data_IF_754913543440
#
_entry.id   IF_754913543440
#
_cell.length_a   1.000
_cell.length_b   1.000
_cell.length_c   1.000
_cell.angle_alpha   90.00
_cell.angle_beta   90.00
_cell.angle_gamma   90.00
#
_symmetry.space_group_name_H-M   'P 1'
#
loop_
_entity.id
_entity.type
_entity.pdbx_description
1 polymer ?
#
# COMPACT_ATOMS: atom_id res chain seq x y z
N UNK A 1 36.86 -15.15 -3.64
CA UNK A 1 35.87 -14.15 -3.43
C UNK A 1 34.76 -13.77 -3.75
N UNK A 2 33.98 -14.58 -3.24
CA UNK A 2 32.65 -14.82 -3.83
C UNK A 2 31.54 -14.30 -3.58
N UNK A 3 30.81 -13.19 -4.24
CA UNK A 3 30.05 -12.38 -3.83
C UNK A 3 28.33 -13.17 -4.23
N UNK A 4 27.77 -13.10 -2.93
CA UNK A 4 26.37 -13.73 -2.63
C UNK A 4 25.69 -12.87 -3.26
N UNK A 5 25.01 -12.49 -4.33
CA UNK A 5 23.99 -11.11 -4.72
C UNK A 5 23.16 -12.37 -3.94
N UNK A 6 21.98 -11.21 -3.07
CA UNK A 6 20.79 -11.67 -2.24
C UNK A 6 19.83 -11.27 -3.31
N UNK A 7 18.76 -11.65 -4.35
CA UNK A 7 17.85 -11.47 -5.13
C UNK A 7 16.57 -11.15 -4.29
N UNK A 8 16.43 -10.73 -3.17
CA UNK A 8 15.54 -10.69 -2.70
C UNK A 8 14.23 -10.15 -3.68
N UNK A 9 12.84 -10.97 -3.81
CA UNK A 9 11.76 -11.14 -4.00
C UNK A 9 10.45 -10.74 -3.34
N UNK A 10 9.58 -9.68 -3.41
CA UNK A 10 8.21 -9.33 -2.91
C UNK A 10 6.96 -9.67 -3.41
N UNK A 11 5.75 -10.37 -3.10
CA UNK A 11 4.70 -10.43 -2.87
C UNK A 11 3.16 -9.52 -3.80
N UNK A 12 2.76 -9.77 -4.26
CA UNK A 12 1.84 -8.79 -5.23
C UNK A 12 0.57 -9.54 -5.31
N UNK A 13 -0.91 -8.47 -4.86
CA UNK A 13 -1.66 -9.32 -4.93
C UNK A 13 -2.52 -8.43 -5.38
N UNK A 14 -3.91 -8.68 -5.57
CA UNK A 14 -5.39 -8.11 -6.58
C UNK A 14 -6.54 -8.50 -6.11
N UNK A 15 -7.23 -8.04 -6.36
CA UNK A 15 -8.69 -7.88 -6.18
C UNK A 15 -9.92 -8.23 -7.06
N UNK A 16 -10.64 -8.86 -7.67
CA UNK A 16 -11.77 -9.21 -8.37
C UNK A 16 -12.67 -9.17 -7.61
N UNK A 17 -13.34 -8.58 -6.88
CA UNK A 17 -14.59 -8.59 -6.28
C UNK A 17 -15.70 -9.48 -6.65
N UNK A 18 -17.14 -9.94 -6.23
CA UNK A 18 -18.43 -10.55 -6.32
C UNK A 18 -18.51 -8.87 -5.84
N UNK A 19 -19.82 -8.58 -6.18
CA UNK A 19 -20.73 -7.23 -5.95
C UNK A 19 -21.16 -7.42 -4.80
N UNK A 20 -20.56 -7.41 -3.59
CA UNK A 20 -21.43 -6.96 -2.24
C UNK A 20 -21.27 -5.33 -1.80
N UNK A 21 -21.96 -3.85 -1.91
CA UNK A 21 -21.28 -3.31 -1.62
C UNK A 21 -21.10 -3.54 -0.05
N UNK A 22 -19.92 -3.06 0.35
CA UNK A 22 -19.63 -2.40 1.69
C UNK A 22 -18.90 -1.12 1.26
N UNK A 23 -19.83 0.30 1.45
CA UNK A 23 -19.25 1.55 1.22
C UNK A 23 -17.58 1.55 0.30
N UNK A 24 -18.43 1.93 -1.11
CA UNK A 24 -17.35 2.22 -1.78
C UNK A 24 -16.61 4.15 -1.33
N UNK A 25 -15.52 3.56 -0.58
CA UNK A 25 -14.86 4.62 0.04
C UNK A 25 -13.81 5.59 -0.86
N UNK A 26 -13.54 7.26 -0.84
CA UNK A 26 -12.34 7.65 -0.89
C UNK A 26 -10.90 7.36 -0.41
N UNK A 27 -9.90 6.85 -1.15
CA UNK A 27 -8.64 6.64 -0.47
C UNK A 27 -7.78 8.18 -0.73
N UNK A 28 -6.96 8.28 0.96
CA UNK A 28 -5.54 9.09 0.34
C UNK A 28 -4.92 8.47 1.09
N UNK A 29 -3.67 7.76 0.62
CA UNK A 29 -2.25 7.23 0.40
C UNK A 29 -1.67 8.29 0.94
N UNK A 30 -0.75 8.67 1.92
CA UNK A 30 0.95 9.50 1.82
C UNK A 30 1.79 8.67 2.73
N UNK A 31 2.76 8.54 1.59
CA UNK A 31 3.68 7.88 2.18
C UNK A 31 5.47 9.08 2.44
N UNK A 32 5.83 9.14 2.97
CA UNK A 32 6.91 10.21 3.70
C UNK A 32 7.96 9.84 4.48
N UNK A 33 9.09 10.48 4.04
CA UNK A 33 10.56 10.89 4.75
C UNK A 33 10.26 11.55 6.07
N UNK A 34 10.12 11.27 7.12
CA UNK A 34 9.70 12.25 8.10
C UNK A 34 11.30 13.12 8.23
N UNK A 35 11.34 14.17 8.26
CA UNK A 35 12.10 15.83 8.17
C UNK A 35 12.25 16.33 9.92
N UNK A 36 11.09 17.04 10.29
CA UNK A 36 10.82 17.40 11.60
C UNK A 36 9.51 16.64 11.89
N UNK A 37 9.66 15.95 12.95
CA UNK A 37 8.54 15.62 13.98
C UNK A 37 7.69 16.91 14.61
N UNK A 38 7.86 17.60 14.83
CA UNK A 38 7.31 18.72 15.40
C UNK A 38 6.46 19.31 14.11
N UNK A 39 6.97 19.26 13.37
CA UNK A 39 6.45 20.34 12.13
C UNK A 39 5.46 19.66 11.54
N UNK A 40 5.71 18.08 11.37
CA UNK A 40 4.81 17.17 11.19
C UNK A 40 3.93 17.22 11.74
N UNK A 41 3.75 17.29 12.82
CA UNK A 41 2.63 17.35 13.93
C UNK A 41 1.65 18.70 13.82
N UNK A 42 2.29 19.82 13.50
CA UNK A 42 1.44 21.25 13.52
C UNK A 42 0.88 21.23 11.92
N UNK A 43 1.56 20.42 10.90
CA UNK A 43 0.80 20.14 9.66
C UNK A 43 -0.29 19.77 9.80
N UNK A 44 -0.45 18.54 10.88
CA UNK A 44 -1.71 17.31 10.99
C UNK A 44 -2.87 18.15 11.63
N UNK A 45 -2.27 19.32 12.66
CA UNK A 45 -3.44 20.02 13.47
C UNK A 45 -3.86 21.02 12.65
N UNK A 46 -3.15 21.85 11.88
CA UNK A 46 -3.14 22.78 10.47
C UNK A 46 -4.29 21.96 9.36
N UNK A 47 -3.93 20.70 9.21
CA UNK A 47 -4.72 20.22 8.29
C UNK A 47 -6.46 19.50 8.66
N UNK A 48 -6.19 19.42 9.75
CA UNK A 48 -7.60 18.39 10.69
C UNK A 48 -8.82 19.27 10.36
N UNK A 49 -9.12 20.45 9.98
CA UNK A 49 -10.18 20.52 9.70
C UNK A 49 -10.20 20.67 8.09
N UNK A 50 -9.69 20.46 7.42
CA UNK A 50 -10.14 19.94 5.89
C UNK A 50 -10.34 18.51 6.01
N UNK A 51 -9.43 17.42 6.75
CA UNK A 51 -9.75 16.38 6.77
C UNK A 51 -11.19 15.90 7.23
N UNK A 52 -11.73 16.61 8.52
CA UNK A 52 -12.81 16.33 9.61
C UNK A 52 -14.23 17.14 8.06
N UNK A 53 -13.92 18.10 7.39
CA UNK A 53 -15.28 18.06 6.03
C UNK A 53 -14.49 17.31 5.48
N UNK A 54 -14.01 16.71 4.78
CA UNK A 54 -14.20 15.41 3.86
C UNK A 54 -14.40 14.42 4.44
N UNK A 55 -14.58 14.18 5.99
CA UNK A 55 -14.72 12.89 6.69
C UNK A 55 -13.56 12.28 7.07
N UNK A 56 -12.36 12.68 6.25
CA UNK A 56 -11.37 11.90 6.60
C UNK A 56 -10.87 10.98 7.81
N UNK A 57 -10.79 9.67 7.63
CA UNK A 57 -10.55 8.97 9.03
C UNK A 57 -8.90 8.24 8.80
N UNK A 58 -8.02 8.22 9.59
CA UNK A 58 -6.89 7.07 9.72
C UNK A 58 -7.81 5.98 9.50
N UNK A 59 -6.88 4.86 8.13
CA UNK A 59 -7.39 3.46 8.24
C UNK A 59 -6.03 2.77 8.40
N UNK A 60 -5.00 3.00 8.01
CA UNK A 60 -3.98 2.17 8.25
C UNK A 60 -2.80 3.63 8.43
N UNK A 61 -1.81 3.52 9.32
CA UNK A 61 -1.02 3.90 9.91
C UNK A 61 0.30 2.91 10.28
N UNK A 62 1.59 3.37 9.66
CA UNK A 62 2.71 2.60 10.03
C UNK A 62 4.11 2.84 9.56
N UNK A 63 4.73 2.16 10.03
CA UNK A 63 6.35 2.73 9.24
C UNK A 63 6.75 1.62 8.11
N UNK A 64 7.63 2.40 6.89
CA UNK A 64 8.04 1.60 5.93
C UNK A 64 9.59 1.53 6.61
N UNK A 65 9.76 0.04 6.46
CA UNK A 65 11.01 -0.64 7.33
C UNK A 65 12.37 -0.99 5.89
N UNK A 66 11.37 -1.76 4.98
CA UNK A 66 12.39 -1.55 3.26
C UNK A 66 11.36 -1.70 2.67
N UNK A 67 11.83 -1.81 1.10
CA UNK A 67 11.30 -1.93 -0.33
C UNK A 67 12.04 -2.71 -1.06
N UNK A 68 11.04 -3.38 -1.92
CA UNK A 68 11.69 -4.73 -2.55
C UNK A 68 10.98 -4.67 -4.05
N UNK A 69 11.55 -5.14 -5.03
CA UNK A 69 11.16 -4.67 -6.20
C UNK A 69 12.12 -4.19 -7.26
N UNK A 70 11.50 -3.92 -8.63
CA UNK A 70 12.34 -3.21 -9.39
C UNK A 70 12.12 -1.45 -9.29
N UNK A 71 11.20 -1.32 -8.76
CA UNK A 71 10.49 0.46 -8.85
C UNK A 71 11.66 0.80 -7.78
N UNK A 72 11.92 1.64 -8.08
CA UNK A 72 12.92 2.44 -7.11
C UNK A 72 12.18 3.63 -6.13
N UNK A 73 11.45 2.35 -4.88
CA UNK A 73 10.48 3.79 -4.34
C UNK A 73 11.69 4.48 -3.30
N UNK A 74 11.74 5.82 -3.45
CA UNK A 74 12.15 7.01 -2.40
C UNK A 74 12.33 6.63 -0.67
N UNK A 75 13.27 6.23 -0.27
CA UNK A 75 13.42 6.31 1.09
C UNK A 75 12.40 7.20 2.36
N UNK A 76 11.03 6.48 1.74
CA UNK A 76 9.70 7.27 2.87
C UNK A 76 9.75 6.23 3.77
N UNK A 77 9.81 6.51 4.92
CA UNK A 77 9.58 5.42 6.36
C UNK A 77 8.54 5.58 6.90
N UNK A 78 7.22 6.15 6.50
CA UNK A 78 6.01 6.25 7.40
C UNK A 78 4.98 5.86 5.98
N UNK A 79 3.90 5.74 6.20
CA UNK A 79 2.55 5.83 5.40
C UNK A 79 1.90 5.96 6.46
N UNK A 80 1.06 6.40 5.32
CA UNK A 80 -0.67 7.02 6.22
C UNK A 80 -1.83 6.26 5.06
N UNK A 81 -2.78 5.83 5.07
CA UNK A 81 -3.88 5.30 3.92
C UNK A 81 -4.91 5.38 5.01
N UNK A 82 -6.12 6.57 4.68
CA UNK A 82 -7.10 7.05 5.32
C UNK A 82 -8.27 6.90 4.19
N UNK A 83 -9.77 6.77 5.04
CA UNK A 83 -10.61 6.44 4.23
C UNK A 83 -11.02 8.17 4.60
N UNK A 84 -11.83 8.54 2.94
CA UNK A 84 -12.61 9.91 2.87
C UNK A 84 -13.90 9.63 2.85
N UNK A 85 -14.64 10.94 2.89
CA UNK A 85 -16.24 10.35 1.97
C UNK A 85 -15.90 10.96 0.71
N UNK A 86 -14.83 12.16 0.06
CA UNK A 86 -14.68 12.61 -1.35
C UNK A 86 -13.17 13.02 -1.05
N UNK A 87 -13.19 12.97 -2.45
CA UNK A 87 -11.78 13.58 -3.33
C UNK A 87 -11.05 14.67 -1.95
N UNK A 88 -9.96 14.74 -1.49
CA UNK A 88 -8.90 16.12 -0.62
C UNK A 88 -8.09 15.88 -1.41
N UNK A 89 -7.14 15.87 -2.39
CA UNK A 89 -5.97 16.01 -2.73
C UNK A 89 -5.88 17.19 -3.30
N UNK A 90 -7.01 17.74 -4.43
CA UNK A 90 -6.62 18.87 -5.11
C UNK A 90 -7.25 20.06 -4.20
N UNK A 91 -8.15 19.72 -3.09
CA UNK A 91 -8.30 20.97 -1.85
C UNK A 91 -6.89 20.84 -0.77
N UNK A 92 -5.86 19.87 -0.75
CA UNK A 92 -5.42 20.12 -0.14
C UNK A 92 -3.89 20.63 -1.44
N UNK A 93 -3.82 21.05 -1.94
CA UNK A 93 -2.97 21.73 -3.07
C UNK A 93 -3.79 22.93 -3.04
N UNK A 94 -4.52 23.11 -3.35
CA UNK A 94 -5.03 24.23 -3.53
C UNK A 94 -5.33 25.40 -2.46
N UNK A 95 -5.63 24.55 -1.29
CA UNK A 95 -5.33 25.33 0.09
C UNK A 95 -3.50 25.15 0.47
N UNK A 96 -2.69 25.00 -0.15
CA UNK A 96 -0.82 25.33 -0.01
C UNK A 96 -0.81 24.09 1.06
N UNK A 97 -1.59 23.28 1.88
CA UNK A 97 -1.13 22.15 2.83
C UNK A 97 -0.26 21.40 2.30
N UNK A 98 -0.09 21.07 1.10
CA UNK A 98 0.62 20.06 0.48
C UNK A 98 2.43 20.59 0.52
N UNK A 99 2.37 21.90 0.24
CA UNK A 99 3.85 22.89 0.06
C UNK A 99 4.25 22.98 1.75
N UNK A 100 3.27 23.53 2.68
CA UNK A 100 3.84 22.90 4.01
C UNK A 100 4.20 21.89 4.60
N UNK A 101 3.26 20.45 4.28
CA UNK A 101 3.79 19.62 4.26
C UNK A 101 5.12 19.05 4.00
N UNK A 102 5.67 19.51 2.60
CA UNK A 102 6.64 19.17 1.79
C UNK A 102 8.02 19.76 2.50
N UNK A 103 7.70 20.72 3.05
CA UNK A 103 8.75 21.82 3.74
C UNK A 103 8.94 21.04 5.18
N UNK A 104 8.46 19.76 5.54
CA UNK A 104 8.77 19.24 6.83
C UNK A 104 8.78 18.01 6.68
N UNK A 105 8.51 17.15 5.74
CA UNK A 105 8.96 15.97 5.40
C UNK A 105 9.69 16.00 3.81
N UNK A 106 10.23 14.90 3.98
CA UNK A 106 10.94 14.65 2.42
C UNK A 106 10.35 13.54 1.61
N UNK A 107 10.62 13.33 0.62
CA UNK A 107 10.14 12.03 -0.45
C UNK A 107 8.50 11.75 -0.08
N UNK A 108 7.38 13.27 -0.34
CA UNK A 108 6.33 13.09 0.10
C UNK A 108 5.62 12.29 -1.42
N UNK A 109 5.10 11.71 -1.26
CA UNK A 109 4.18 10.78 -2.03
C UNK A 109 2.78 10.75 -1.98
N UNK A 110 1.76 10.73 -2.66
CA UNK A 110 0.35 11.21 -2.38
C UNK A 110 -0.78 10.12 -3.59
N UNK A 111 -1.22 9.46 -2.91
CA UNK A 111 -2.47 9.21 -4.30
C UNK A 111 -3.67 9.26 -3.80
N UNK A 112 -4.53 9.24 -4.43
CA UNK A 112 -5.42 9.51 -4.63
C UNK A 112 -6.82 8.67 -4.98
N UNK A 113 -7.76 7.91 -4.61
CA UNK A 113 -8.74 7.08 -5.52
C UNK A 113 -9.99 6.45 -4.98
N UNK A 114 -10.54 4.88 -5.89
CA UNK A 114 -11.54 4.58 -5.31
C UNK A 114 -10.49 3.30 -4.12
N UNK A 115 -11.14 3.54 -2.84
CA UNK A 115 -10.95 2.66 -2.06
C UNK A 115 -11.39 1.47 -1.74
N UNK A 116 -10.89 -0.27 -1.94
CA UNK A 116 -11.98 -0.98 -1.86
C UNK A 116 -11.44 -1.52 -0.43
N UNK A 117 -12.14 -1.76 0.63
CA UNK A 117 -11.98 -2.63 1.98
C UNK A 117 -12.40 -3.87 2.16
N UNK A 118 -11.64 -4.50 2.46
CA UNK A 118 -11.72 -6.38 2.34
C UNK A 118 -11.88 -7.08 4.12
N UNK A 119 -10.86 -6.33 4.26
CA UNK A 119 -10.72 -6.60 5.65
C UNK A 119 -12.01 -5.57 6.97
N UNK A 120 -12.58 -5.80 7.26
CA UNK A 120 -13.71 -4.70 8.22
C UNK A 120 -12.83 -3.98 9.16
N UNK A 121 -13.30 -2.48 8.91
CA UNK A 121 -12.53 -1.49 9.33
C UNK A 121 -12.74 -1.57 11.09
N UNK A 122 -13.13 -2.53 11.67
CA UNK A 122 -13.51 -2.76 13.27
C UNK A 122 -11.92 -3.80 13.45
N UNK A 123 -11.50 -4.05 12.88
CA UNK A 123 -10.61 -5.14 12.91
C UNK A 123 -9.54 -4.21 13.51
N UNK A 124 -9.30 -3.90 14.97
CA UNK A 124 -7.85 -3.61 15.24
C UNK A 124 -6.79 -4.35 15.16
N UNK A 125 -6.04 -3.68 14.41
CA UNK A 125 -4.87 -4.50 13.82
C UNK A 125 -3.69 -4.57 15.25
N UNK A 126 -3.22 -5.54 15.62
CA UNK A 126 -2.49 -5.60 16.69
C UNK A 126 -1.45 -4.18 16.04
N UNK A 127 -0.28 -3.64 17.43
CA UNK A 127 0.50 -2.78 16.87
C UNK A 127 1.57 -3.63 16.07
N UNK A 128 1.81 -5.09 16.70
CA UNK A 128 2.65 -5.81 15.99
C UNK A 128 2.49 -6.41 14.88
N UNK A 129 1.81 -6.01 13.74
CA UNK A 129 1.15 -6.14 12.69
C UNK A 129 2.32 -6.19 11.89
N UNK A 130 2.26 -6.59 10.35
CA UNK A 130 3.44 -6.94 9.69
C UNK A 130 2.01 -5.74 8.44
N UNK A 131 2.84 -4.78 7.43
CA UNK A 131 1.85 -4.55 6.20
C UNK A 131 2.87 -5.36 4.98
N UNK A 132 2.42 -5.06 4.06
CA UNK A 132 3.12 -5.25 2.29
C UNK A 132 2.27 -4.11 1.47
N UNK A 133 3.06 -3.08 1.42
CA UNK A 133 1.86 -2.63 0.57
C UNK A 133 2.61 -2.66 -0.84
N UNK A 134 1.64 -3.19 -1.81
CA UNK A 134 2.55 -3.51 -3.04
C UNK A 134 2.05 -2.43 -4.10
N UNK A 135 2.83 -1.61 -4.56
CA UNK A 135 2.77 -0.72 -5.90
C UNK A 135 2.57 -1.20 -7.22
N UNK A 136 2.35 -0.72 -7.80
CA UNK A 136 2.24 -1.55 -9.42
C UNK A 136 1.82 -0.85 -10.61
N UNK A 137 2.68 -1.27 -11.69
CA UNK A 137 2.36 -0.43 -12.86
C UNK A 137 2.14 -1.85 -13.52
N UNK A 138 0.71 -2.07 -13.84
CA UNK A 138 0.51 -3.16 -15.02
C UNK A 138 0.81 -2.86 -16.46
N UNK A 139 1.29 -3.94 -17.57
CA UNK A 139 1.92 -3.79 -18.81
C UNK A 139 0.66 -3.82 -19.48
N UNK A 140 -0.62 -4.48 -19.13
CA UNK A 140 -2.20 -4.66 -19.76
C UNK A 140 -1.89 -5.34 -21.32
N UNK A 141 -1.21 -5.88 -21.13
CA UNK A 141 -1.02 -6.65 -22.57
C UNK A 141 -2.43 -7.64 -22.59
N UNK A 142 -2.39 -8.29 -21.01
CA UNK A 142 -3.31 -9.28 -21.48
C UNK A 142 -4.41 -9.25 -19.76
N UNK A 143 -5.58 -8.68 -20.03
CA UNK A 143 -5.88 -7.51 -18.93
C UNK A 143 -6.98 -9.19 -18.15
N UNK A 144 -7.68 -10.13 -18.61
CA UNK A 144 -8.07 -11.32 -18.63
C UNK A 144 -6.99 -12.67 -17.90
N UNK A 145 -6.20 -12.63 -18.76
CA UNK A 145 -5.25 -13.55 -17.69
C UNK A 145 -4.55 -13.30 -16.33
N UNK A 146 -4.13 -11.84 -17.01
CA UNK A 146 -4.18 -11.35 -15.35
C UNK A 146 -4.91 -11.53 -14.36
N UNK A 147 -5.92 -11.04 -14.65
CA UNK A 147 -7.12 -11.21 -13.46
C UNK A 147 -7.53 -12.52 -12.86
N UNK A 148 -7.49 -13.75 -14.03
CA UNK A 148 -7.24 -14.93 -13.80
C UNK A 148 -6.25 -15.48 -13.07
N UNK A 149 -5.21 -15.11 -13.41
CA UNK A 149 -3.78 -15.90 -12.62
C UNK A 149 -4.04 -15.36 -11.07
N UNK A 150 -4.20 -14.29 -10.68
CA UNK A 150 -4.44 -12.93 -9.57
C UNK A 150 -5.38 -14.10 -8.64
N UNK A 151 -6.92 -14.78 -9.24
CA UNK A 151 -7.87 -15.60 -8.56
C UNK A 151 -7.04 -16.19 -8.27
N UNK A 152 -6.38 -17.44 -9.04
CA UNK A 152 -5.88 -18.77 -8.91
C UNK A 152 -4.87 -18.03 -7.62
N UNK A 153 -3.90 -17.50 -7.75
CA UNK A 153 -3.04 -16.68 -6.32
C UNK A 153 -3.52 -16.82 -5.19
N UNK A 154 -4.12 -16.44 -5.08
CA UNK A 154 -5.08 -15.87 -4.34
C UNK A 154 -6.43 -17.26 -3.61
N UNK A 155 -6.46 -17.64 -4.19
CA UNK A 155 -7.09 -19.07 -3.98
C UNK A 155 -6.43 -20.12 -3.24
N UNK A 156 -4.62 -20.55 -4.22
CA UNK A 156 -3.77 -21.06 -3.82
C UNK A 156 -3.39 -20.50 -2.37
N UNK A 157 -3.22 -19.22 -2.42
CA UNK A 157 -2.67 -18.45 -0.96
C UNK A 157 -3.45 -18.91 0.43
N UNK A 158 -5.25 -18.77 0.71
CA UNK A 158 -6.07 -19.05 1.43
C UNK A 158 -5.80 -20.67 1.86
N UNK A 159 -5.32 -21.31 0.92
CA UNK A 159 -4.73 -22.68 1.20
C UNK A 159 -3.67 -23.60 2.46
N UNK A 160 -2.80 -22.14 2.43
CA UNK A 160 -1.54 -22.38 2.88
C UNK A 160 -1.71 -21.67 4.57
N UNK A 161 -1.31 -22.36 5.25
CA UNK A 161 -1.48 -21.70 7.20
C UNK A 161 -0.67 -20.63 7.08
N UNK A 162 -1.13 -19.42 7.56
CA UNK A 162 -0.70 -18.03 8.03
C UNK A 162 0.11 -17.48 6.76
N UNK A 163 -0.85 -17.43 5.86
CA UNK A 163 -0.91 -17.16 4.96
C UNK A 163 -0.92 -15.54 5.04
N UNK A 164 -0.87 -14.47 4.02
CA UNK A 164 -1.25 -13.01 4.20
C UNK A 164 -2.88 -13.02 3.87
N UNK A 165 -2.94 -11.81 4.32
CA UNK A 165 -4.58 -11.23 4.64
C UNK A 165 -4.61 -10.14 3.42
N UNK A 166 -6.01 -9.99 2.47
CA UNK A 166 -5.86 -8.80 1.70
C UNK A 166 -6.96 -7.77 2.56
N UNK A 167 -6.23 -6.56 2.88
CA UNK A 167 -6.74 -5.53 3.65
C UNK A 167 -7.69 -4.69 2.94
N UNK A 168 -6.83 -3.81 1.95
CA UNK A 168 -7.51 -2.71 1.10
C UNK A 168 -7.01 -2.97 -0.27
N UNK A 169 -7.39 -2.37 -0.98
CA UNK A 169 -6.82 -2.29 -2.68
C UNK A 169 -7.06 -0.55 -2.90
N UNK A 170 -6.08 0.52 -2.87
CA UNK A 170 -6.37 1.60 -3.50
C UNK A 170 -6.34 1.80 -5.15
N UNK A 171 -7.33 1.91 -5.76
CA UNK A 171 -7.20 2.85 -7.45
C UNK A 171 -6.85 3.71 -7.46
N UNK A 172 -6.15 4.01 -7.99
CA UNK A 172 -5.49 5.93 -7.90
C UNK A 172 -6.22 6.40 -8.84
N UNK A 173 -6.80 7.50 -8.51
CA UNK A 173 -6.88 8.25 -9.88
C UNK A 173 -6.35 9.91 -9.54
N UNK A 174 -5.81 9.81 -8.93
CA UNK A 174 -4.80 11.30 -9.02
C UNK A 174 -3.22 10.81 -8.00
N UNK A 175 -2.18 11.48 -8.37
CA UNK A 175 -1.11 11.71 -7.39
C UNK A 175 -0.13 12.75 -7.11
N UNK A 176 0.67 12.83 -6.55
CA UNK A 176 1.62 13.70 -6.33
C UNK A 176 3.24 13.51 -5.77
N UNK A 177 3.92 13.57 -6.20
CA UNK A 177 5.36 13.44 -5.73
C UNK A 177 5.84 12.04 -6.35
N UNK A 178 4.92 11.87 -7.10
CA UNK A 178 5.74 10.16 -7.93
C UNK A 178 4.25 10.48 -9.24
N UNK A 179 4.79 8.88 -10.10
CA UNK A 179 3.92 8.20 -11.13
C UNK A 179 2.57 7.75 -10.89
N UNK A 180 1.77 8.25 -11.21
CA UNK A 180 0.10 7.65 -10.80
C UNK A 180 0.31 5.88 -10.63
N UNK A 181 0.47 5.12 -9.82
CA UNK A 181 0.60 3.35 -9.83
C UNK A 181 -0.99 3.48 -10.41
N UNK A 182 -0.81 2.28 -10.96
CA UNK A 182 -2.71 1.56 -11.34
C UNK A 182 -3.05 1.10 -10.10
N UNK A 183 -2.45 0.54 -9.06
CA UNK A 183 -3.30 0.05 -7.84
C UNK A 183 -1.37 -0.11 -6.88
N UNK A 184 -2.51 0.46 -5.18
CA UNK A 184 -1.88 0.22 -4.17
C UNK A 184 -2.35 -1.00 -3.58
N UNK A 185 -1.97 -2.33 -3.38
CA UNK A 185 -2.39 -3.34 -2.70
C UNK A 185 -2.08 -3.74 -1.04
N UNK A 186 -2.74 -3.45 -0.49
CA UNK A 186 -2.27 -3.74 1.24
C UNK A 186 -2.76 -5.19 1.37
N UNK A 187 -1.30 -5.59 1.95
CA UNK A 187 -1.98 -6.84 2.74
C UNK A 187 -1.10 -6.81 3.69
N UNK A 188 -2.05 -7.99 5.07
CA UNK A 188 -1.91 -7.85 6.27
C UNK A 188 -1.11 -8.98 6.71
N UNK A 189 -0.57 -8.98 7.64
CA UNK A 189 0.34 -10.55 8.82
C UNK A 189 0.02 -9.86 10.22
N UNK A 190 -0.96 -11.24 10.50
CA UNK A 190 -1.07 -10.92 11.71
C UNK A 190 -0.02 -10.86 13.36
N UNK A 191 1.34 -11.41 12.90
CA UNK A 191 2.46 -11.45 13.91
C UNK A 191 3.50 -10.93 12.87
N UNK A 192 4.30 -10.53 13.96
CA UNK A 192 5.76 -9.48 13.04
C UNK A 192 6.34 -10.75 12.60
N UNK A 193 7.17 -10.61 11.61
CA UNK A 193 8.12 -11.67 11.00
C UNK A 193 7.17 -13.21 10.46
N UNK A 194 6.05 -13.13 10.68
CA UNK A 194 5.17 -13.82 10.09
C UNK A 194 5.21 -13.76 8.25
N UNK A 195 5.45 -12.63 7.23
CA UNK A 195 5.74 -12.43 6.09
C UNK A 195 6.70 -13.23 5.60
N UNK A 196 8.22 -13.11 6.73
CA UNK A 196 9.78 -13.62 6.43
C UNK A 196 9.04 -15.45 6.43
N UNK A 197 8.93 -16.12 7.63
CA UNK A 197 8.60 -16.99 7.55
C UNK A 197 7.24 -17.43 6.20
N UNK A 198 6.32 -17.11 6.00
CA UNK A 198 5.81 -17.68 5.19
C UNK A 198 6.42 -17.40 3.77
N UNK A 199 7.51 -16.70 3.18
CA UNK A 199 8.16 -16.54 2.51
C UNK A 199 9.36 -17.77 2.00
N UNK A 200 9.99 -17.88 3.16
CA UNK A 200 10.71 -18.81 3.31
C UNK A 200 10.40 -20.50 3.75
N UNK A 201 9.24 -20.69 3.92
CA UNK A 201 8.40 -21.97 4.04
C UNK A 201 7.51 -22.47 2.68
N UNK A 202 7.59 -21.19 1.45
CA UNK A 202 6.31 -21.41 0.72
C UNK A 202 7.02 -20.85 -0.60
N UNK A 203 8.80 -21.45 -1.12
CA UNK A 203 8.87 -21.05 -2.20
C UNK A 203 8.10 -21.09 -3.44
N UNK A 204 7.66 -22.18 -3.77
CA UNK A 204 6.54 -22.53 -4.67
C UNK A 204 5.95 -21.35 -5.29
N UNK A 205 5.22 -21.05 -4.26
CA UNK A 205 4.27 -19.77 -3.82
C UNK A 205 5.09 -18.61 -4.39
N UNK A 206 6.07 -18.68 -3.55
CA UNK A 206 6.93 -17.05 -4.20
C UNK A 206 7.06 -16.92 -5.31
N UNK A 207 7.52 -18.17 -6.75
CA UNK A 207 7.57 -18.21 -7.61
C UNK A 207 6.67 -18.08 -8.89
N UNK A 208 5.23 -18.72 -7.94
CA UNK A 208 4.32 -18.13 -8.69
C UNK A 208 4.06 -16.70 -8.70
N UNK A 209 4.07 -16.05 -7.64
CA UNK A 209 3.79 -14.13 -7.56
C UNK A 209 5.00 -13.75 -8.19
N UNK A 210 5.79 -14.79 -8.82
CA UNK A 210 7.50 -13.78 -9.10
C UNK A 210 7.20 -14.07 -10.64
N UNK A 211 6.56 -15.05 -11.13
CA UNK A 211 5.93 -15.12 -12.65
C UNK A 211 4.78 -13.64 -13.21
N UNK A 212 4.04 -14.17 -11.48
CA UNK A 212 2.68 -12.92 -11.60
C UNK A 212 3.03 -11.60 -12.36
N UNK A 213 4.31 -11.21 -11.69
CA UNK A 213 5.09 -9.60 -11.63
C UNK A 213 5.58 -9.87 -13.26
N UNK A 214 6.36 -10.75 -13.26
CA UNK A 214 7.32 -10.61 -14.95
C UNK A 214 6.32 -10.69 -15.85
N UNK A 215 5.43 -11.39 -15.67
CA UNK A 215 4.29 -11.43 -17.15
C UNK A 215 3.51 -10.21 -17.27
N UNK A 216 2.51 -9.70 -16.17
CA UNK A 216 1.74 -8.34 -15.95
C UNK A 216 2.27 -7.25 -15.69
N UNK A 217 3.71 -7.14 -15.09
CA UNK A 217 3.60 -5.51 -14.41
C UNK A 217 4.67 -5.18 -15.62
N UNK A 218 5.00 -3.72 -15.79
CA UNK A 218 5.63 -3.20 -16.26
C UNK A 218 7.35 -2.41 -14.90
N UNK A 219 6.32 -2.60 -14.18
CA UNK A 219 6.90 -2.44 -12.38
C UNK A 219 6.49 -2.32 -11.44
N UNK A 220 6.99 -2.73 -9.83
CA UNK A 220 6.29 -2.97 -9.39
C UNK A 220 7.35 -2.48 -8.18
N UNK A 221 6.72 -2.56 -6.34
CA UNK A 221 7.27 -2.12 -5.72
C UNK A 221 6.58 -2.67 -4.35
N UNK A 222 7.42 -3.30 -3.13
CA UNK A 222 6.92 -3.94 -2.02
C UNK A 222 7.46 -2.99 -0.90
N UNK A 223 6.45 -2.03 0.02
CA UNK A 223 6.91 -1.57 1.00
C UNK A 223 6.13 -2.59 1.67
N UNK A 224 7.58 -2.90 3.03
CA UNK A 224 6.81 -3.55 3.72
C UNK A 224 7.08 -2.94 5.19
N UNK A 225 5.62 -2.85 5.68
CA UNK A 225 5.65 -2.23 7.12
C UNK A 225 5.61 -2.26 8.41
N UNK A 226 5.50 -1.76 9.35
CA UNK A 226 5.16 -2.41 10.54
C UNK A 226 3.89 -1.45 10.99
N UNK A 227 3.02 -1.73 11.61
CA UNK A 227 1.51 -0.89 12.14
C UNK A 227 2.34 0.20 12.90
N UNK A 228 1.40 1.05 13.67
CA UNK A 228 1.88 1.91 14.32
C UNK A 228 0.20 2.39 15.34
N UNK A 229 0.41 2.83 16.71
CA UNK A 229 -0.75 2.65 16.99
C UNK A 229 -1.37 4.13 16.79
#
# INVERSE_FOLDING_TARGET
>A
MNKIIYVLMIALSLSVMPSAFAGQSHGLFVAYKNKDEVGYQQWRKNTMPLFQKHQCKSFRVGKIAATQGPLQWSESDHFTLLTCASPVLSSLVAGGYYKMLSGVVDNLRMAEGMLNIMLNEKNTLSPTSEYIIKVSYYNNLDVEGRNAELMEIGQQSTKISKSWTNDAVLTPTASMGFFRPDELTFLYYAESGQGKKFRENNPDMIKTIGAFNQNHTLDFAYLIGQSMP
#
